data_IF_193106545937
#
_entry.id   IF_193106545937
#
_cell.length_a   1.000
_cell.length_b   1.000
_cell.length_c   1.000
_cell.angle_alpha   90.00
_cell.angle_beta   90.00
_cell.angle_gamma   90.00
#
_symmetry.space_group_name_H-M   'P 1'
#
loop_
_entity.id
_entity.type
_entity.pdbx_description
1 polymer ?
#
# COMPACT_ATOMS: atom_id res chain seq x y z
N UNK A 1 17.31 -36.36 32.64
CA UNK A 1 16.43 -37.09 31.97
C UNK A 1 16.61 -38.67 31.27
N UNK A 2 15.85 -39.35 31.40
CA UNK A 2 16.19 -40.75 30.93
C UNK A 2 16.38 -41.29 29.55
N UNK A 3 16.96 -42.19 29.13
CA UNK A 3 16.91 -42.54 27.92
C UNK A 3 15.51 -42.52 27.15
N UNK A 4 14.75 -43.23 27.37
CA UNK A 4 13.26 -43.11 26.55
C UNK A 4 12.23 -41.99 26.90
N UNK A 5 13.09 -41.02 27.42
CA UNK A 5 12.60 -39.54 27.51
C UNK A 5 13.08 -38.61 26.57
N UNK A 6 14.66 -38.99 26.40
CA UNK A 6 15.17 -38.39 24.86
C UNK A 6 14.60 -39.01 23.50
N UNK A 7 14.46 -40.42 23.73
CA UNK A 7 13.72 -41.43 22.59
C UNK A 7 12.34 -40.60 22.19
N UNK A 8 11.69 -40.12 22.83
CA UNK A 8 10.50 -39.59 22.83
C UNK A 8 10.33 -37.91 22.11
N UNK A 9 11.06 -37.42 23.20
CA UNK A 9 11.63 -35.79 22.17
C UNK A 9 12.11 -36.16 21.08
N UNK A 10 13.16 -37.26 20.71
CA UNK A 10 13.50 -36.87 19.27
C UNK A 10 12.27 -37.32 18.21
N UNK A 11 11.33 -38.59 18.74
CA UNK A 11 10.29 -38.62 17.76
C UNK A 11 9.11 -37.24 17.32
N UNK A 12 9.42 -36.79 18.74
CA UNK A 12 8.09 -35.53 18.88
C UNK A 12 8.92 -34.20 18.33
N UNK A 13 10.13 -34.03 18.31
CA UNK A 13 10.61 -32.93 17.46
C UNK A 13 10.85 -33.07 15.90
N UNK A 14 10.78 -34.83 15.36
CA UNK A 14 10.81 -34.80 13.77
C UNK A 14 9.37 -34.30 13.61
N UNK A 15 7.95 -35.14 14.31
CA UNK A 15 6.70 -34.81 13.63
C UNK A 15 6.80 -33.64 13.91
N UNK A 16 6.36 -32.53 15.01
CA UNK A 16 6.56 -30.99 14.92
C UNK A 16 7.25 -30.29 13.97
N UNK A 17 8.83 -30.84 13.57
CA UNK A 17 9.47 -30.59 11.98
C UNK A 17 8.41 -30.53 10.95
N UNK A 18 7.90 -31.55 11.16
CA UNK A 18 7.32 -32.27 9.22
C UNK A 18 5.82 -31.30 9.83
N UNK A 19 5.16 -31.44 10.49
CA UNK A 19 3.82 -30.69 10.57
C UNK A 19 3.96 -29.00 10.52
N UNK A 20 5.03 -29.05 10.72
CA UNK A 20 5.54 -27.25 10.14
C UNK A 20 5.67 -26.86 8.86
N UNK A 21 7.00 -27.97 8.38
CA UNK A 21 7.03 -27.81 7.05
C UNK A 21 5.47 -28.30 5.87
N UNK A 22 4.66 -29.38 6.32
CA UNK A 22 3.31 -29.17 5.43
C UNK A 22 2.68 -28.28 5.69
N UNK A 23 2.49 -27.70 6.75
CA UNK A 23 1.85 -26.07 6.78
C UNK A 23 2.33 -24.87 6.35
N UNK A 24 3.63 -24.78 6.55
CA UNK A 24 4.07 -24.05 5.44
C UNK A 24 3.97 -24.21 4.40
N UNK A 25 4.01 -25.28 3.33
CA UNK A 25 3.74 -25.42 2.36
C UNK A 25 2.85 -25.57 1.74
N UNK A 26 1.54 -25.42 2.28
CA UNK A 26 0.25 -25.48 2.17
C UNK A 26 0.04 -24.11 2.09
N UNK A 27 0.42 -23.00 3.28
CA UNK A 27 0.28 -21.48 3.38
C UNK A 27 1.19 -21.46 2.03
N UNK A 28 1.74 -21.38 1.77
CA UNK A 28 2.63 -21.06 0.60
C UNK A 28 1.58 -21.61 -0.36
N UNK A 29 1.28 -22.42 -0.69
CA UNK A 29 0.36 -23.03 -2.14
C UNK A 29 -0.88 -22.24 -2.36
N UNK A 30 -1.53 -21.78 -1.15
CA UNK A 30 -2.76 -21.02 -0.74
C UNK A 30 -2.92 -19.82 -0.73
N UNK A 31 -2.23 -18.92 0.11
CA UNK A 31 -1.75 -17.62 0.28
C UNK A 31 -0.83 -16.99 -0.91
N UNK A 32 0.02 -17.75 -1.62
CA UNK A 32 0.86 -17.16 -2.63
C UNK A 32 1.04 -17.75 -3.70
N UNK A 33 0.64 -18.73 -4.37
CA UNK A 33 0.25 -19.57 -5.22
C UNK A 33 -1.31 -19.50 -5.91
N UNK A 34 -1.89 -19.11 -5.34
CA UNK A 34 -3.52 -18.91 -4.91
C UNK A 34 -3.47 -20.45 -5.88
N UNK A 35 -3.48 -21.90 -5.08
CA UNK A 35 -3.87 -23.15 -6.18
C UNK A 35 -3.12 -23.66 -4.98
N UNK A 36 -3.98 -23.55 -4.00
CA UNK A 36 -4.05 -24.92 -2.58
C UNK A 36 -4.70 -26.91 -3.68
N UNK A 37 -3.63 -27.31 -2.48
CA UNK A 37 -3.42 -28.49 -2.56
C UNK A 37 -4.39 -29.33 -1.56
N UNK A 38 -4.90 -28.86 -0.65
CA UNK A 38 -5.65 -29.52 0.81
C UNK A 38 -6.86 -28.70 0.58
N UNK A 39 -8.25 -29.35 1.32
CA UNK A 39 -9.37 -28.55 2.05
C UNK A 39 -9.01 -27.58 2.98
N UNK A 40 -9.49 -26.95 3.26
CA UNK A 40 -9.42 -26.41 4.65
C UNK A 40 -9.80 -26.45 5.90
N UNK A 41 -10.51 -27.33 5.98
CA UNK A 41 -10.38 -28.86 7.11
C UNK A 41 -9.76 -29.64 7.31
N UNK A 42 -8.65 -29.96 6.16
CA UNK A 42 -7.31 -30.80 6.19
C UNK A 42 -6.52 -30.00 7.04
N UNK A 43 -5.85 -28.41 6.52
CA UNK A 43 -5.00 -27.95 6.88
C UNK A 43 -5.58 -27.50 8.83
N UNK A 44 -6.70 -27.29 9.20
CA UNK A 44 -7.30 -27.55 10.47
C UNK A 44 -6.76 -28.49 11.32
N UNK A 45 -6.73 -29.81 10.68
CA UNK A 45 -6.38 -30.83 11.51
C UNK A 45 -4.33 -31.17 11.56
N UNK A 46 -4.28 -30.56 10.76
CA UNK A 46 -2.20 -30.41 10.45
C UNK A 46 -2.03 -29.22 11.73
N UNK A 47 -2.66 -27.97 12.08
CA UNK A 47 -2.82 -27.15 12.34
C UNK A 47 -2.82 -27.68 14.09
N UNK A 48 -3.98 -28.07 14.14
CA UNK A 48 -4.88 -28.44 15.48
C UNK A 48 -3.63 -29.85 16.10
N UNK A 49 -3.17 -30.32 15.13
CA UNK A 49 -2.49 -32.18 15.45
C UNK A 49 -0.85 -30.58 16.12
N UNK A 50 -0.28 -30.15 15.39
CA UNK A 50 0.75 -29.06 15.94
C UNK A 50 0.61 -28.46 17.25
N UNK A 51 -0.41 -27.92 17.39
CA UNK A 51 -1.34 -27.44 18.82
C UNK A 51 -0.77 -28.37 19.79
N UNK A 52 -1.87 -30.12 19.59
CA UNK A 52 -1.47 -30.50 21.02
C UNK A 52 -0.03 -30.80 21.06
N UNK A 53 0.78 -31.32 20.21
CA UNK A 53 2.19 -31.62 20.44
C UNK A 53 3.14 -30.39 20.64
N UNK A 54 2.87 -29.46 20.68
CA UNK A 54 3.41 -28.27 21.05
C UNK A 54 2.90 -28.28 22.42
N UNK A 55 1.67 -28.11 22.92
CA UNK A 55 1.40 -28.08 24.39
C UNK A 55 1.90 -28.99 25.41
N UNK A 56 2.03 -30.59 24.18
CA UNK A 56 2.95 -31.23 25.31
C UNK A 56 3.94 -31.29 25.74
N UNK A 57 5.25 -30.89 24.67
CA UNK A 57 6.28 -30.43 24.72
C UNK A 57 6.63 -29.27 24.60
N UNK A 58 6.27 -28.17 25.17
CA UNK A 58 6.37 -26.78 25.27
C UNK A 58 8.17 -26.23 25.16
N UNK A 59 9.07 -27.08 25.72
CA UNK A 59 10.35 -26.71 25.32
C UNK A 59 10.83 -26.87 23.79
N UNK A 60 10.11 -27.29 22.84
CA UNK A 60 9.92 -27.67 20.99
C UNK A 60 9.27 -26.02 20.31
N UNK A 61 8.68 -25.30 21.63
CA UNK A 61 8.00 -23.99 20.25
C UNK A 61 9.12 -23.31 20.15
N UNK A 62 9.28 -22.57 18.74
CA UNK A 62 9.68 -21.80 18.32
C UNK A 62 9.27 -20.57 17.63
N UNK A 63 9.92 -19.25 17.90
CA UNK A 63 9.01 -18.40 17.43
C UNK A 63 8.57 -17.82 15.67
N UNK A 64 8.79 -18.88 15.27
CA UNK A 64 8.21 -19.40 13.52
C UNK A 64 7.32 -20.10 13.87
N UNK A 65 7.06 -20.77 14.72
CA UNK A 65 5.61 -21.93 14.75
C UNK A 65 4.62 -21.30 14.25
N UNK A 66 3.62 -22.01 12.80
CA UNK A 66 1.94 -21.51 13.03
C UNK A 66 1.43 -21.14 13.70
N UNK A 67 1.31 -21.32 14.98
CA UNK A 67 0.49 -21.51 16.42
C UNK A 67 1.03 -20.59 16.61
N UNK A 68 1.99 -19.74 16.19
CA UNK A 68 2.96 -18.77 17.29
C UNK A 68 2.22 -17.14 16.84
N UNK A 69 1.67 -17.66 15.92
CA UNK A 69 0.75 -15.92 15.15
C UNK A 69 0.01 -15.37 16.01
N UNK A 70 -1.11 -15.53 16.66
CA UNK A 70 -1.49 -15.09 17.42
C UNK A 70 -1.13 -15.79 18.86
N UNK A 71 -1.03 -14.65 19.80
CA UNK A 71 -1.12 -14.59 20.92
C UNK A 71 0.07 -13.81 21.68
N UNK A 72 0.52 -12.69 21.32
CA UNK A 72 0.96 -11.92 21.79
C UNK A 72 -0.09 -10.97 23.01
N UNK A 73 0.80 -10.00 23.70
CA UNK A 73 -0.22 -9.40 24.61
C UNK A 73 -0.38 -7.89 24.16
N UNK A 74 -1.42 -7.44 23.89
CA UNK A 74 -1.93 -5.92 23.91
C UNK A 74 -0.92 -5.10 23.97
N UNK A 75 -0.18 -4.28 23.27
CA UNK A 75 1.09 -3.40 23.64
C UNK A 75 0.26 -2.49 23.89
N UNK A 76 1.36 -1.57 25.24
CA UNK A 76 1.16 -0.21 25.74
C UNK A 76 0.96 0.79 24.40
N UNK A 77 1.55 0.97 23.90
CA UNK A 77 2.34 1.71 22.75
C UNK A 77 3.04 0.95 21.46
N UNK A 78 3.17 1.85 20.76
CA UNK A 78 4.21 1.22 19.16
C UNK A 78 5.44 1.92 19.67
N UNK A 79 6.44 1.14 19.75
CA UNK A 79 7.78 2.26 19.33
C UNK A 79 8.27 1.84 18.22
N UNK A 80 9.12 3.02 18.27
CA UNK A 80 9.65 3.47 17.47
C UNK A 80 10.86 3.13 16.21
N UNK A 81 11.14 2.68 15.55
CA UNK A 81 12.53 1.87 14.69
C UNK A 81 13.06 2.57 13.12
N UNK A 82 13.32 3.04 13.33
CA UNK A 82 14.43 3.56 12.38
C UNK A 82 15.04 2.89 11.00
N UNK A 83 14.68 2.97 10.04
CA UNK A 83 14.84 2.32 9.07
C UNK A 83 16.29 2.53 8.50
N UNK A 84 17.19 1.50 8.23
CA UNK A 84 18.77 1.35 7.76
C UNK A 84 18.63 2.27 6.65
N UNK A 85 17.49 2.10 5.48
CA UNK A 85 17.42 2.72 3.95
C UNK A 85 16.13 3.32 4.06
N UNK A 86 15.94 4.75 3.88
CA UNK A 86 15.02 5.44 4.30
C UNK A 86 14.02 4.92 3.15
N UNK A 87 12.57 4.91 3.56
CA UNK A 87 11.70 4.07 2.88
C UNK A 87 10.78 6.17 1.91
N UNK A 88 11.18 6.24 0.62
CA UNK A 88 11.39 7.03 -0.18
C UNK A 88 9.26 7.15 -0.58
N UNK A 89 9.08 7.99 -1.08
CA UNK A 89 7.91 8.18 -1.63
C UNK A 89 8.10 8.12 -2.97
N UNK A 90 7.32 7.94 -4.42
CA UNK A 90 7.02 7.87 -5.56
C UNK A 90 7.02 9.41 -5.93
N UNK A 91 7.60 9.80 -6.96
CA UNK A 91 7.44 10.88 -8.21
C UNK A 91 5.43 10.13 -9.12
N UNK A 92 5.14 11.21 -9.04
CA UNK A 92 4.01 11.23 -10.19
C UNK A 92 4.01 11.20 -11.35
N UNK A 93 3.26 10.05 -12.50
CA UNK A 93 2.83 10.90 -13.28
C UNK A 93 1.64 10.58 -14.03
N UNK A 94 1.26 11.86 -14.35
CA UNK A 94 -0.48 12.06 -14.54
C UNK A 94 -1.27 11.79 -16.28
N UNK A 95 0.01 11.77 -16.83
CA UNK A 95 -0.39 11.55 -18.65
C UNK A 95 0.84 11.23 -19.43
N UNK A 96 0.83 11.05 -20.28
CA UNK A 96 1.59 10.07 -21.60
C UNK A 96 3.08 11.38 -21.25
N UNK A 97 2.85 12.13 -21.62
CA UNK A 97 4.34 13.15 -22.12
C UNK A 97 5.01 13.14 -20.80
N UNK A 98 4.42 12.76 -19.45
CA UNK A 98 4.90 13.27 -18.07
C UNK A 98 5.91 11.53 -18.12
N UNK A 99 5.32 10.85 -18.22
CA UNK A 99 5.71 9.04 -18.54
C UNK A 99 7.40 9.41 -19.69
N UNK A 100 6.95 9.73 -20.85
CA UNK A 100 7.96 10.10 -21.73
C UNK A 100 8.74 10.67 -21.53
N UNK A 101 8.77 12.00 -20.67
CA UNK A 101 9.73 13.21 -19.98
C UNK A 101 10.27 12.23 -18.66
N UNK A 102 10.16 11.23 -17.78
CA UNK A 102 10.73 10.86 -16.99
C UNK A 102 11.60 9.65 -17.82
N UNK A 103 11.28 8.43 -18.86
CA UNK A 103 11.81 7.78 -19.29
C UNK A 103 12.75 8.68 -19.98
N UNK A 104 13.08 9.52 -20.93
CA UNK A 104 13.85 10.71 -21.51
C UNK A 104 15.78 10.78 -20.52
N UNK A 105 14.86 11.43 -19.41
CA UNK A 105 15.15 11.71 -17.66
C UNK A 105 16.51 10.02 -17.06
N UNK A 106 15.49 9.16 -17.34
CA UNK A 106 16.22 7.91 -16.91
C UNK A 106 17.28 7.80 -18.28
N UNK A 107 17.30 7.88 -19.04
CA UNK A 107 18.19 7.48 -20.18
C UNK A 107 19.40 8.39 -20.63
N UNK A 108 19.34 10.01 -19.76
CA UNK A 108 20.11 10.96 -19.99
C UNK A 108 21.14 10.66 -18.46
N UNK A 109 20.36 10.72 -17.58
CA UNK A 109 20.40 9.98 -16.39
C UNK A 109 21.63 9.22 -16.66
N UNK A 110 21.36 8.03 -17.09
CA UNK A 110 22.27 6.96 -17.16
C UNK A 110 23.37 6.71 -18.02
N UNK A 111 23.18 8.12 -19.48
CA UNK A 111 24.25 8.05 -20.59
C UNK A 111 25.31 8.96 -19.54
N UNK A 112 24.60 10.28 -18.97
CA UNK A 112 25.77 11.09 -17.80
C UNK A 112 26.56 10.13 -16.93
N UNK A 113 25.91 9.28 -16.20
CA UNK A 113 26.50 8.41 -14.77
C UNK A 113 28.01 7.61 -15.36
N UNK A 114 27.42 7.07 -16.72
CA UNK A 114 28.30 6.07 -17.40
C UNK A 114 29.17 6.92 -18.54
N UNK A 115 29.06 8.01 -18.69
CA UNK A 115 30.31 8.61 -20.00
C UNK A 115 30.10 8.20 -21.26
N UNK A 116 28.65 7.38 -21.75
CA UNK A 116 28.46 7.16 -22.59
C UNK A 116 28.47 8.55 -23.69
N UNK A 117 28.66 8.68 -24.94
CA UNK A 117 29.01 9.04 -26.52
C UNK A 117 27.32 9.37 -26.78
N UNK A 118 25.87 8.56 -26.66
CA UNK A 118 24.81 8.60 -26.92
C UNK A 118 24.34 7.93 -25.43
N UNK A 119 23.06 8.62 -25.17
CA UNK A 119 22.17 8.11 -24.54
C UNK A 119 21.96 6.09 -24.53
N UNK A 120 21.28 5.32 -23.87
CA UNK A 120 20.81 4.10 -24.08
C UNK A 120 19.23 4.42 -24.87
N UNK A 121 19.01 3.57 -26.34
CA UNK A 121 18.10 3.36 -27.10
C UNK A 121 16.94 2.91 -25.98
N UNK A 122 17.15 2.31 -25.43
CA UNK A 122 15.95 1.71 -24.49
C UNK A 122 16.16 1.16 -23.21
N UNK A 123 15.15 1.33 -21.82
CA UNK A 123 15.35 0.67 -20.42
C UNK A 123 14.29 -0.32 -20.59
N UNK A 124 14.84 -1.05 -19.74
CA UNK A 124 13.73 -2.14 -19.24
C UNK A 124 13.62 -1.89 -17.92
N UNK A 125 12.03 -1.44 -17.71
CA UNK A 125 11.14 -1.31 -16.65
C UNK A 125 10.73 -2.59 -15.99
N UNK A 126 10.63 -3.08 -14.59
CA UNK A 126 9.73 -3.72 -14.30
C UNK A 126 8.45 -2.66 -13.55
N UNK A 127 7.41 -3.21 -14.43
CA UNK A 127 6.17 -2.61 -14.36
C UNK A 127 5.41 -3.36 -13.85
N UNK A 128 4.40 -2.92 -12.74
CA UNK A 128 3.97 -3.32 -10.96
C UNK A 128 2.49 -2.54 -10.82
N UNK A 129 1.39 -3.04 -10.65
CA UNK A 129 0.18 -2.62 -9.33
C UNK A 129 0.44 -1.57 -8.86
N UNK A 130 0.18 -0.10 -8.88
CA UNK A 130 0.32 0.87 -7.41
C UNK A 130 -0.86 0.00 -6.54
N UNK A 131 -0.80 -0.88 -5.45
CA UNK A 131 -1.36 -1.03 -4.50
C UNK A 131 -1.47 0.34 -3.83
N UNK A 132 -2.76 0.16 -3.55
CA UNK A 132 -3.92 1.15 -2.37
C UNK A 132 -3.88 0.12 -0.77
N UNK A 133 -2.42 0.55 -0.32
CA UNK A 133 -2.61 -0.38 0.99
C UNK A 133 -1.60 0.74 2.33
N UNK A 134 -0.96 0.24 3.03
CA UNK A 134 0.19 0.44 3.86
C UNK A 134 1.24 -0.08 3.67
N UNK A 135 2.48 0.96 3.02
CA UNK A 135 3.99 0.16 3.32
C UNK A 135 4.43 -0.08 4.64
N UNK A 136 4.94 -1.60 4.41
CA UNK A 136 6.01 -1.60 5.53
C UNK A 136 7.05 -1.90 5.32
N UNK A 137 8.29 -2.57 6.21
CA UNK A 137 9.39 -2.79 5.86
C UNK A 137 9.42 -4.50 6.86
N UNK A 138 9.87 -5.70 6.26
CA UNK A 138 9.69 -6.84 6.91
C UNK A 138 11.29 -7.29 6.80
N UNK A 139 12.01 -7.04 8.63
CA UNK A 139 13.26 -7.69 8.45
C UNK A 139 13.72 -9.53 8.56
N UNK A 140 14.00 -10.04 7.86
CA UNK A 140 14.79 -11.72 8.31
C UNK A 140 16.07 -11.88 8.15
N UNK A 141 16.32 -12.32 9.43
CA UNK A 141 17.67 -12.76 9.90
C UNK A 141 17.38 -14.44 9.73
N UNK A 142 18.60 -14.54 8.73
CA UNK A 142 18.39 -16.03 8.51
C UNK A 142 17.30 -16.82 8.33
N UNK A 143 16.75 -15.94 7.51
CA UNK A 143 15.15 -16.72 6.81
C UNK A 143 13.89 -16.45 7.90
N UNK A 144 14.55 -16.04 9.08
CA UNK A 144 13.66 -15.91 10.17
C UNK A 144 12.67 -14.36 10.06
N UNK A 145 11.86 -14.31 10.16
CA UNK A 145 10.93 -13.38 10.55
C UNK A 145 10.74 -12.53 11.83
N UNK A 146 11.87 -11.31 11.98
CA UNK A 146 12.37 -11.08 13.75
C UNK A 146 11.80 -9.60 13.48
N UNK A 147 11.51 -8.56 12.39
CA UNK A 147 11.24 -7.07 12.89
C UNK A 147 10.08 -6.81 11.67
N UNK A 148 8.83 -6.20 11.93
CA UNK A 148 8.44 -5.60 10.51
C UNK A 148 7.58 -4.10 11.22
N UNK A 149 8.14 -3.32 10.51
CA UNK A 149 7.60 -1.55 10.82
C UNK A 149 6.96 -0.97 9.93
N UNK A 150 6.03 -0.03 10.32
CA UNK A 150 5.14 0.96 9.24
C UNK A 150 6.41 1.96 8.59
N UNK A 151 6.06 2.54 7.32
CA UNK A 151 6.76 3.36 6.66
C UNK A 151 7.12 5.25 7.87
N UNK A 152 6.13 5.07 8.52
CA UNK A 152 6.04 6.51 9.41
C UNK A 152 6.29 7.27 8.73
N UNK A 153 6.86 8.10 8.47
CA UNK A 153 8.06 9.62 8.18
C UNK A 153 9.39 9.21 7.12
N UNK A 154 8.92 8.02 6.66
CA UNK A 154 10.29 7.44 5.90
C UNK A 154 11.51 6.84 6.20
N UNK A 155 11.72 7.32 7.57
CA UNK A 155 13.18 7.44 8.31
C UNK A 155 12.75 6.51 9.32
N UNK A 156 11.63 6.82 10.34
CA UNK A 156 11.37 6.29 11.85
C UNK A 156 9.74 5.72 11.21
N UNK A 157 9.71 4.45 11.77
CA UNK A 157 8.16 4.00 11.72
C UNK A 157 8.40 3.41 12.70
N UNK A 158 6.30 2.72 12.74
CA UNK A 158 6.28 2.17 14.44
C UNK A 158 6.91 0.31 14.21
N UNK A 159 7.02 -0.31 14.87
CA UNK A 159 7.19 -1.59 15.00
C UNK A 159 5.41 -2.26 15.13
N UNK A 160 5.54 -2.60 13.74
CA UNK A 160 4.23 -3.66 14.17
C UNK A 160 4.21 -5.02 13.84
N UNK A 161 5.82 -5.88 14.36
CA UNK A 161 5.61 -7.16 14.21
C UNK A 161 5.02 -8.28 14.41
N UNK A 162 3.82 -8.25 15.59
CA UNK A 162 3.08 -8.99 16.29
C UNK A 162 2.25 -8.52 15.57
N UNK A 163 1.43 -7.49 14.87
CA UNK A 163 0.37 -7.59 13.68
C UNK A 163 0.46 -8.13 12.58
N UNK A 164 2.08 -7.83 11.82
CA UNK A 164 1.98 -8.37 10.81
C UNK A 164 2.10 -10.50 10.92
N UNK A 165 2.22 -10.84 11.82
CA UNK A 165 2.57 -12.03 12.14
C UNK A 165 1.10 -12.70 12.53
N UNK A 166 0.01 -12.13 11.84
CA UNK A 166 -1.47 -12.20 11.97
C UNK A 166 -1.66 -12.34 10.70
N UNK A 167 -1.03 -11.87 9.49
CA UNK A 167 -1.32 -12.14 8.34
C UNK A 167 -0.37 -12.93 7.72
N UNK A 168 -2.07 -14.11 7.29
CA UNK A 168 -0.99 -15.29 6.87
C UNK A 168 -0.54 -15.75 5.48
N UNK A 169 -0.44 -14.47 4.31
CA UNK A 169 0.54 -14.53 3.47
C UNK A 169 2.26 -13.86 3.81
N UNK A 170 1.95 -13.67 4.84
CA UNK A 170 3.70 -13.16 5.72
C UNK A 170 4.07 -14.82 6.21
N UNK A 171 5.10 -15.14 5.49
CA UNK A 171 5.88 -16.31 6.06
C UNK A 171 6.26 -16.16 7.06
N UNK A 172 6.41 -16.66 8.39
CA UNK A 172 7.33 -16.66 9.61
C UNK A 172 8.72 -16.96 8.97
N UNK A 173 8.58 -18.36 8.50
CA UNK A 173 10.26 -18.55 7.72
C UNK A 173 10.38 -18.79 6.57
N UNK A 174 11.35 -18.24 5.87
CA UNK A 174 11.24 -18.21 4.36
C UNK A 174 11.80 -19.72 4.12
N UNK A 175 11.12 -20.02 2.65
CA UNK A 175 11.52 -21.66 2.23
C UNK A 175 12.58 -21.42 1.35
N UNK A 176 13.73 -22.28 1.90
CA UNK A 176 14.51 -22.48 1.72
C UNK A 176 14.73 -23.50 0.49
N UNK A 177 13.46 -24.36 0.05
CA UNK A 177 13.24 -24.46 -0.74
C UNK A 177 13.75 -24.47 -2.57
N UNK A 178 15.07 -24.29 -3.10
CA UNK A 178 15.87 -23.79 -4.47
C UNK A 178 17.28 -23.78 -4.02
N UNK A 179 17.47 -23.66 -5.21
CA UNK A 179 19.13 -23.47 -5.77
C UNK A 179 20.16 -21.65 -5.21
N UNK A 180 18.92 -21.00 -4.63
CA UNK A 180 19.58 -19.65 -3.87
C UNK A 180 19.27 -19.52 -2.80
N UNK A 181 20.62 -19.23 -1.92
CA UNK A 181 20.82 -19.11 -0.34
C UNK A 181 19.70 -17.93 0.02
N UNK A 182 19.06 -18.26 1.03
CA UNK A 182 18.74 -16.86 1.68
C UNK A 182 19.79 -16.08 2.09
N UNK A 183 20.00 -14.57 2.15
CA UNK A 183 20.65 -13.99 2.74
C UNK A 183 21.09 -14.03 4.37
N UNK A 184 21.94 -13.83 5.28
CA UNK A 184 22.04 -13.50 6.34
C UNK A 184 20.77 -12.56 6.95
N UNK A 185 20.62 -11.60 6.16
CA UNK A 185 19.82 -10.46 6.85
C UNK A 185 18.86 -10.01 5.10
N UNK A 186 18.36 -9.59 5.27
CA UNK A 186 17.21 -9.83 4.01
C UNK A 186 16.06 -8.97 4.46
N UNK A 187 15.92 -7.32 4.00
CA UNK A 187 15.12 -6.70 4.77
C UNK A 187 14.25 -6.43 2.94
N UNK A 188 12.60 -6.97 3.16
CA UNK A 188 11.83 -6.69 2.15
C UNK A 188 10.61 -5.83 2.55
N UNK A 189 10.41 -4.81 1.41
CA UNK A 189 9.63 -3.88 1.03
C UNK A 189 8.10 -4.59 0.66
N UNK A 190 7.20 -3.97 0.79
CA UNK A 190 6.10 -4.90 1.01
C UNK A 190 4.52 -3.53 1.34
N UNK A 191 3.33 -3.45 0.76
CA UNK A 191 2.13 -3.17 0.78
C UNK A 191 1.36 -4.28 1.60
N UNK A 192 0.72 -3.75 2.95
CA UNK A 192 -0.55 -4.41 3.32
C UNK A 192 -1.79 -3.62 2.96
N UNK A 193 -2.71 -4.91 2.19
CA UNK A 193 -3.55 -4.27 2.05
C UNK A 193 -4.80 -5.13 2.10
N UNK A 194 -6.14 -4.82 1.50
CA UNK A 194 -7.48 -5.37 2.26
C UNK A 194 -8.00 -5.94 1.19
N UNK A 195 -8.14 -6.85 1.08
CA UNK A 195 -8.77 -7.61 -1.15
C UNK A 195 -10.35 -6.47 -0.62
N UNK A 196 -10.87 -6.74 -1.59
CA UNK A 196 -11.92 -5.91 -2.03
C UNK A 196 -13.09 -6.89 -1.15
N UNK A 197 -13.70 -8.31 -1.38
CA UNK A 197 -14.33 -8.99 -0.91
C UNK A 197 -14.00 -8.91 0.50
N UNK A 198 -12.97 -8.91 1.14
CA UNK A 198 -12.37 -8.92 2.79
C UNK A 198 -13.33 -7.50 3.56
N UNK A 199 -13.06 -6.35 2.80
CA UNK A 199 -13.10 -4.86 2.93
C UNK A 199 -14.98 -5.08 2.90
N UNK A 200 -15.48 -5.65 2.55
CA UNK A 200 -16.83 -5.60 2.05
C UNK A 200 -17.56 -6.41 3.42
N UNK A 201 -17.09 -7.01 3.60
CA UNK A 201 -17.04 -8.35 4.59
C UNK A 201 -17.22 -7.62 5.80
N UNK A 202 -16.20 -7.35 6.33
CA UNK A 202 -15.47 -5.80 7.05
C UNK A 202 -16.46 -4.92 7.64
N UNK A 203 -17.00 -4.35 6.70
CA UNK A 203 -17.95 -3.13 6.27
C UNK A 203 -19.68 -3.99 7.06
N UNK A 204 -19.72 -5.18 6.35
CA UNK A 204 -20.97 -5.32 7.20
C UNK A 204 -20.82 -5.62 8.24
N UNK A 205 -19.75 -6.59 9.17
CA UNK A 205 -19.71 -6.50 10.27
C UNK A 205 -19.85 -5.52 11.56
N UNK A 206 -18.59 -4.47 10.70
CA UNK A 206 -18.78 -3.29 11.46
C UNK A 206 -20.39 -2.38 11.79
N UNK A 207 -20.94 -2.58 10.51
CA UNK A 207 -22.94 -2.02 10.82
C UNK A 207 -23.38 -2.75 11.67
N UNK A 208 -23.29 -3.80 11.73
CA UNK A 208 -23.65 -4.89 12.87
C UNK A 208 -23.48 -4.65 14.03
N UNK A 209 -22.24 -4.49 14.62
CA UNK A 209 -21.92 -4.21 15.84
C UNK A 209 -21.84 -2.67 16.24
N UNK A 210 -22.60 -1.62 15.21
CA UNK A 210 -22.69 -0.72 15.48
C UNK A 210 -21.58 0.42 15.49
N UNK A 211 -20.48 0.00 14.56
CA UNK A 211 -19.38 0.76 14.58
C UNK A 211 -19.49 1.58 13.50
N UNK A 212 -18.43 2.80 13.08
CA UNK A 212 -18.37 3.20 12.09
C UNK A 212 -17.80 2.12 10.58
N UNK A 213 -17.97 2.20 9.63
CA UNK A 213 -17.62 1.30 9.02
C UNK A 213 -16.59 2.49 8.14
N UNK A 214 -15.31 1.87 7.49
CA UNK A 214 -14.34 2.41 6.86
C UNK A 214 -14.83 2.70 5.52
N UNK A 215 -13.91 3.68 4.76
CA UNK A 215 -14.33 4.68 3.75
C UNK A 215 -13.45 4.03 2.63
N UNK A 216 -12.60 3.36 2.36
CA UNK A 216 -12.14 2.65 1.37
C UNK A 216 -10.93 1.80 1.97
N UNK A 217 -10.71 0.53 0.99
CA UNK A 217 -9.73 -0.10 1.84
C UNK A 217 -8.25 0.27 2.28
N UNK A 218 -7.96 1.23 1.56
CA UNK A 218 -6.73 1.71 2.32
C UNK A 218 -6.49 2.01 3.79
N UNK A 219 -7.70 2.73 4.36
CA UNK A 219 -7.62 3.28 5.50
C UNK A 219 -8.24 2.19 6.59
N UNK A 220 -9.08 1.24 5.84
CA UNK A 220 -9.63 0.00 6.54
C UNK A 220 -8.21 -1.20 6.98
N UNK A 221 -7.45 -1.19 6.38
CA UNK A 221 -5.61 -2.24 6.18
C UNK A 221 -5.07 -0.98 7.57
N UNK A 222 -4.94 0.15 7.40
CA UNK A 222 -4.09 0.90 8.30
C UNK A 222 -5.13 0.98 9.50
N UNK A 223 -5.79 1.07 9.83
CA UNK A 223 -6.41 0.56 10.98
C UNK A 223 -6.63 -0.45 11.21
N UNK A 224 -6.90 -1.41 10.61
CA UNK A 224 -6.78 -3.17 10.80
C UNK A 224 -5.16 -3.19 11.15
N UNK A 225 -4.13 -2.91 10.71
CA UNK A 225 -2.94 -3.35 11.18
C UNK A 225 -2.16 -2.36 12.05
N UNK A 226 -2.81 -1.19 12.61
CA UNK A 226 -2.14 -0.15 13.58
C UNK A 226 -3.42 -1.01 14.54
N UNK A 227 -3.56 -2.15 15.08
CA UNK A 227 -4.32 -2.42 16.29
C UNK A 227 -3.04 -2.84 17.72
N UNK A 228 -3.12 -1.98 18.82
CA UNK A 228 -2.30 -2.56 20.53
C UNK A 228 -2.75 -3.60 20.70
N UNK A 229 -4.16 -4.31 20.23
CA UNK A 229 -4.11 -5.74 20.33
C UNK A 229 -3.93 -6.40 19.36
N UNK A 230 -2.77 -7.69 18.87
CA UNK A 230 -2.81 -7.51 17.85
C UNK A 230 -3.96 -8.72 17.47
N UNK A 231 -4.90 -9.48 18.20
CA UNK A 231 -5.84 -10.54 17.83
C UNK A 231 -6.95 -9.93 17.43
N UNK A 232 -7.33 -8.34 17.26
CA UNK A 232 -7.93 -7.60 16.72
C UNK A 232 -7.43 -7.62 15.17
N UNK A 233 -6.31 -7.48 15.06
CA UNK A 233 -5.60 -7.64 13.40
C UNK A 233 -5.94 -8.74 12.73
N UNK A 234 -6.02 -9.75 13.85
CA UNK A 234 -6.46 -11.62 13.72
C UNK A 234 -7.14 -11.60 12.79
N UNK A 235 -8.37 -10.77 13.12
CA UNK A 235 -9.88 -10.73 12.75
C UNK A 235 -10.14 -9.94 11.33
N UNK A 236 -8.81 -9.18 11.07
CA UNK A 236 -9.32 -8.86 9.62
C UNK A 236 -8.46 -9.51 8.68
N UNK A 237 -9.30 -9.55 7.55
CA UNK A 237 -8.88 -10.47 6.42
C UNK A 237 -7.66 -9.28 5.26
N UNK A 238 -6.61 -9.07 6.53
CA UNK A 238 -5.87 -8.37 5.82
C UNK A 238 -4.41 -9.41 4.73
N UNK A 239 -3.88 -8.40 3.82
CA UNK A 239 -3.22 -9.49 2.70
C UNK A 239 -1.74 -8.63 2.81
N UNK A 240 -0.81 -9.18 2.35
CA UNK A 240 0.81 -8.69 1.80
C UNK A 240 1.01 -9.01 0.15
N UNK A 241 0.92 -7.82 -0.37
CA UNK A 241 2.23 -8.02 -1.32
C UNK A 241 3.76 -7.39 -1.01
N UNK A 242 4.93 -8.05 -1.46
CA UNK A 242 6.08 -7.59 -1.53
C UNK A 242 6.62 -6.80 -2.97
N UNK A 243 7.20 -5.93 -2.62
CA UNK A 243 7.19 -4.87 -4.11
C UNK A 243 8.67 -4.51 -4.37
N UNK A 244 9.75 -4.75 -3.32
CA UNK A 244 10.95 -4.38 -3.11
C UNK A 244 11.97 -5.18 -2.34
N UNK A 245 13.20 -5.15 -2.49
CA UNK A 245 14.16 -5.45 -0.99
C UNK A 245 14.77 -3.91 -0.74
N UNK A 246 15.85 -4.25 0.58
CA UNK A 246 16.44 -3.29 0.61
C UNK A 246 18.01 -3.90 1.19
N UNK A 247 19.17 -3.23 0.62
CA UNK A 247 20.51 -3.92 0.94
C UNK A 247 20.67 -5.79 1.09
N UNK A 248 20.31 -6.39 -0.59
CA UNK A 248 20.48 -7.73 -1.15
C UNK A 248 22.80 -7.82 -0.82
N UNK A 249 22.54 -8.74 -1.06
CA UNK A 249 23.55 -9.55 -0.68
C UNK A 249 24.31 -9.49 -1.99
N UNK A 250 25.55 -8.90 -2.99
CA UNK A 250 26.17 -8.38 -4.40
C UNK A 250 25.95 -10.13 -4.81
N UNK A 251 26.58 -11.01 -4.35
CA UNK A 251 26.63 -12.08 -4.74
C UNK A 251 25.09 -12.90 -5.11
N UNK A 252 24.32 -12.47 -4.28
CA UNK A 252 22.79 -13.26 -4.75
C UNK A 252 22.16 -12.01 -5.90
N UNK A 253 22.52 -10.72 -5.81
CA UNK A 253 21.84 -9.82 -7.00
C UNK A 253 22.67 -10.10 -8.43
N UNK A 254 23.97 -10.29 -8.17
CA UNK A 254 24.65 -11.10 -9.36
C UNK A 254 24.26 -11.96 -10.02
N UNK A 255 23.58 -13.23 -9.24
CA UNK A 255 23.32 -14.49 -9.64
C UNK A 255 21.65 -14.18 -10.42
N UNK A 256 20.96 -12.84 -9.71
CA UNK A 256 19.91 -12.77 -10.47
C UNK A 256 20.03 -11.51 -11.48
N UNK A 257 20.84 -11.32 -12.69
CA UNK A 257 21.43 -10.31 -13.21
C UNK A 257 21.15 -9.17 -12.71
N UNK A 258 21.31 -8.88 -11.83
CA UNK A 258 21.17 -7.51 -10.99
C UNK A 258 19.62 -6.80 -11.45
N UNK A 259 18.72 -7.49 -11.91
CA UNK A 259 17.08 -7.30 -11.89
C UNK A 259 16.07 -7.78 -10.82
N UNK A 260 15.95 -6.24 -10.83
CA UNK A 260 14.80 -6.18 -10.00
C UNK A 260 13.27 -7.18 -10.18
N UNK A 261 12.98 -7.32 -11.33
CA UNK A 261 12.23 -8.20 -11.71
C UNK A 261 11.85 -9.59 -11.13
N UNK A 262 13.48 -10.37 -11.42
CA UNK A 262 13.56 -11.44 -10.96
C UNK A 262 13.98 -11.49 -9.39
N UNK A 263 14.34 -10.66 -8.76
CA UNK A 263 14.32 -10.30 -7.47
C UNK A 263 12.88 -10.91 -7.08
N UNK A 264 12.31 -10.32 -7.36
CA UNK A 264 10.20 -10.49 -7.05
C UNK A 264 9.90 -12.09 -7.59
N UNK A 265 10.65 -11.93 -8.19
CA UNK A 265 10.61 -14.09 -8.41
C UNK A 265 11.03 -14.59 -7.39
N UNK A 266 12.38 -14.46 -7.51
CA UNK A 266 13.19 -15.27 -6.00
C UNK A 266 12.52 -14.85 -4.98
N UNK A 267 11.77 -13.44 -4.25
CA UNK A 267 11.06 -13.64 -3.41
C UNK A 267 9.86 -14.30 -2.74
N UNK A 268 9.13 -14.57 -4.51
CA UNK A 268 8.19 -15.86 -4.62
C UNK A 268 8.35 -16.80 -4.54
N UNK A 269 9.50 -17.30 -4.95
CA UNK A 269 10.38 -18.77 -4.73
C UNK A 269 10.52 -19.09 -3.12
N UNK A 270 11.12 -17.65 -2.43
CA UNK A 270 11.37 -17.82 -0.94
C UNK A 270 9.88 -18.12 0.08
N UNK A 271 8.81 -17.76 -0.98
CA UNK A 271 7.42 -18.27 -0.06
C UNK A 271 6.84 -16.75 0.45
N UNK A 272 7.48 -15.40 -0.03
CA UNK A 272 6.80 -14.23 0.32
C UNK A 272 5.87 -14.06 -1.43
N UNK A 273 4.33 -13.75 -1.13
CA UNK A 273 3.63 -12.86 -1.78
C UNK A 273 4.27 -12.06 -2.63
N UNK A 274 4.22 -12.01 -3.97
CA UNK A 274 4.39 -11.06 -4.94
C UNK A 274 3.42 -11.05 -6.28
N UNK A 275 3.06 -10.04 -6.60
CA UNK A 275 1.68 -9.29 -7.03
C UNK A 275 2.04 -10.78 -8.99
N UNK A 276 1.03 -11.01 -9.28
CA UNK A 276 1.03 -12.00 -10.65
C UNK A 276 1.11 -11.14 -12.08
N UNK A 277 -0.04 -9.75 -11.52
CA UNK A 277 0.44 -8.33 -12.86
C UNK A 277 1.82 -8.30 -13.18
N UNK A 278 2.73 -8.29 -12.06
CA UNK A 278 4.26 -7.69 -12.33
C UNK A 278 4.68 -8.20 -13.72
N UNK A 279 4.97 -6.77 -14.95
CA UNK A 279 6.07 -8.29 -16.16
C UNK A 279 6.78 -6.95 -16.28
N UNK A 280 8.01 -7.41 -16.71
CA UNK A 280 9.14 -6.83 -17.66
C UNK A 280 8.43 -6.27 -19.07
N UNK A 281 8.81 -5.15 -18.96
CA UNK A 281 8.96 -4.66 -20.24
C UNK A 281 9.82 -3.52 -20.63
N UNK A 282 10.01 -3.27 -21.89
CA UNK A 282 11.58 -2.22 -22.57
C UNK A 282 10.20 -1.19 -23.46
N UNK A 283 11.40 0.24 -22.85
CA UNK A 283 10.99 1.26 -23.48
C UNK A 283 9.70 1.88 -22.86
N UNK A 284 9.40 3.02 -23.52
CA UNK A 284 8.37 3.50 -23.69
C UNK A 284 7.01 3.38 -23.72
N UNK A 285 7.10 2.70 -24.89
CA UNK A 285 5.90 2.15 -25.80
C UNK A 285 5.45 0.81 -24.75
N UNK A 286 6.22 -0.17 -24.92
CA UNK A 286 5.54 -1.38 -24.28
C UNK A 286 5.08 -1.10 -22.64
N UNK A 287 5.82 -0.01 -21.95
CA UNK A 287 5.65 0.09 -20.95
C UNK A 287 3.91 1.16 -20.80
N UNK A 288 3.45 2.02 -21.97
CA UNK A 288 2.03 2.42 -21.96
C UNK A 288 0.96 1.61 -22.00
N UNK A 289 1.39 0.38 -23.35
CA UNK A 289 0.78 -1.40 -23.82
C UNK A 289 0.33 -1.93 -22.49
N UNK A 290 1.52 -2.25 -21.01
CA UNK A 290 1.26 -2.66 -20.12
C UNK A 290 0.18 -1.99 -19.10
N UNK A 291 0.57 -0.56 -19.13
CA UNK A 291 -0.55 0.53 -18.27
C UNK A 291 -2.00 0.34 -19.02
N UNK A 292 -2.30 0.58 -20.23
CA UNK A 292 -3.20 0.32 -20.96
C UNK A 292 -3.80 -1.08 -20.11
N UNK A 293 -3.63 -2.11 -20.75
CA UNK A 293 -3.75 -3.65 -20.29
C UNK A 293 -4.20 -3.48 -18.75
N UNK A 294 -3.28 -3.03 -17.62
CA UNK A 294 -3.74 -3.43 -16.24
C UNK A 294 -4.99 -2.32 -16.32
N UNK A 295 -5.13 -0.87 -16.99
CA UNK A 295 -6.09 -0.42 -16.24
C UNK A 295 -7.52 -0.82 -16.67
N UNK A 296 -7.53 -1.30 -18.17
CA UNK A 296 -8.28 -2.47 -18.47
C UNK A 296 -8.67 -3.47 -17.58
N UNK A 297 -7.81 -4.04 -16.97
CA UNK A 297 -8.17 -5.09 -15.74
C UNK A 297 -8.50 -4.52 -14.29
N UNK A 298 -8.81 -3.11 -14.48
CA UNK A 298 -8.46 -2.88 -12.59
C UNK A 298 -9.51 -3.65 -11.75
N UNK A 299 -11.10 -3.08 -12.74
CA UNK A 299 -12.11 -3.29 -11.98
C UNK A 299 -12.55 -5.11 -11.83
N UNK A 300 -11.65 -6.00 -12.54
CA UNK A 300 -11.63 -7.45 -12.51
C UNK A 300 -10.53 -7.97 -11.31
N UNK A 301 -9.70 -6.54 -10.52
CA UNK A 301 -8.92 -7.32 -9.75
C UNK A 301 -9.80 -7.51 -8.11
N UNK A 302 -9.32 -8.41 -7.27
CA UNK A 302 -9.71 -8.05 -6.29
C UNK A 302 -9.06 -7.25 -4.82
N UNK A 303 -8.50 -6.63 -4.97
CA UNK A 303 -7.67 -5.29 -4.57
C UNK A 303 -7.86 -4.03 -5.14
N UNK A 304 -7.64 -2.75 -4.37
CA UNK A 304 -7.15 -1.43 -5.02
C UNK A 304 -6.12 -1.03 -5.64
N UNK A 305 -5.69 -0.67 -6.86
CA UNK A 305 -4.84 -0.13 -7.10
C UNK A 305 -4.89 1.23 -8.06
N UNK A 306 -4.15 2.57 -7.34
CA UNK A 306 -4.17 3.65 -7.83
C UNK A 306 -3.64 4.29 -9.39
N UNK A 307 -2.91 3.05 -9.95
CA UNK A 307 -1.89 3.33 -11.25
C UNK A 307 -0.96 2.23 -11.38
N UNK A 308 0.05 2.10 -12.06
CA UNK A 308 1.45 1.78 -12.18
C UNK A 308 2.30 2.12 -11.57
N UNK A 309 3.33 1.57 -10.94
CA UNK A 309 5.03 1.91 -11.11
C UNK A 309 5.99 1.40 -11.96
N UNK A 310 6.39 2.36 -12.83
CA UNK A 310 7.64 1.77 -13.18
C UNK A 310 8.85 2.29 -12.53
N UNK A 311 9.93 0.70 -12.12
CA UNK A 311 10.68 0.84 -12.06
C UNK A 311 11.82 0.56 -12.83
N UNK A 312 12.91 1.08 -12.91
CA UNK A 312 14.24 0.38 -13.81
C UNK A 312 14.54 -0.98 -13.31
N UNK A 313 14.74 -1.81 -14.34
CA UNK A 313 14.80 -3.22 -13.92
C UNK A 313 16.35 -3.38 -13.39
N UNK A 314 17.18 -2.72 -13.77
CA UNK A 314 18.91 -3.31 -13.47
C UNK A 314 18.66 -2.28 -12.11
N UNK A 315 19.51 -3.06 -10.92
CA UNK A 315 20.01 -2.49 -10.02
C UNK A 315 21.00 -1.79 -9.70
N UNK A 316 22.08 -2.16 -10.86
CA UNK A 316 23.12 -1.08 -10.71
C UNK A 316 22.99 0.42 -11.42
N UNK A 317 22.35 0.25 -12.27
CA UNK A 317 21.35 1.69 -13.25
C UNK A 317 20.32 2.19 -12.39
N UNK A 318 19.49 1.82 -11.14
CA UNK A 318 19.31 2.75 -9.90
C UNK A 318 20.00 3.01 -8.95
N UNK A 319 20.75 2.76 -8.85
CA UNK A 319 22.29 3.08 -8.21
C UNK A 319 23.17 4.50 -8.55
N UNK A 320 23.38 4.35 -9.71
CA UNK A 320 23.76 5.17 -10.81
C UNK A 320 22.88 6.43 -10.69
N UNK A 321 21.19 6.15 -11.36
CA UNK A 321 20.74 7.74 -10.77
C UNK A 321 20.21 8.21 -9.33
N UNK A 322 20.12 7.41 -8.09
CA UNK A 322 20.27 7.78 -7.14
C UNK A 322 19.06 8.36 -7.09
N UNK A 323 19.04 9.00 -6.25
CA UNK A 323 17.70 10.03 -6.00
C UNK A 323 17.62 11.35 -5.63
N UNK A 324 16.31 12.11 -5.62
CA UNK A 324 15.94 13.08 -5.44
C UNK A 324 15.21 13.65 -3.67
N UNK A 325 15.46 14.61 -3.41
CA UNK A 325 15.26 15.17 -2.01
C UNK A 325 13.90 13.66 -1.50
N UNK A 326 12.91 13.63 -2.19
CA UNK A 326 11.57 12.30 -1.43
C UNK A 326 11.51 11.53 -2.12
N UNK A 327 12.00 11.34 -3.10
CA UNK A 327 11.97 10.28 -4.18
C UNK A 327 13.10 9.79 -5.49
N UNK A 328 13.06 8.26 -5.78
CA UNK A 328 14.07 7.56 -6.88
C UNK A 328 13.84 8.32 -8.12
N UNK A 329 15.26 8.84 -8.67
CA UNK A 329 15.18 9.26 -10.34
C UNK A 329 14.79 7.98 -10.92
N UNK A 330 15.25 6.21 -10.67
CA UNK A 330 14.65 5.55 -11.43
C UNK A 330 13.37 4.78 -11.05
N UNK A 331 12.29 5.43 -10.67
CA UNK A 331 11.18 4.79 -10.24
C UNK A 331 9.74 6.01 -10.68
N UNK A 332 8.71 5.93 -10.98
CA UNK A 332 7.82 6.74 -11.24
C UNK A 332 6.17 5.73 -10.61
N UNK A 333 5.31 7.24 -9.91
CA UNK A 333 3.83 6.02 -9.81
C UNK A 333 3.40 6.81 -10.91
N UNK A 334 3.05 5.81 -12.13
CA UNK A 334 2.08 6.59 -13.15
C UNK A 334 0.69 6.39 -12.74
N UNK A 335 -0.09 7.26 -12.82
CA UNK A 335 -1.70 6.89 -12.18
C UNK A 335 -2.80 6.83 -13.26
N UNK A 336 -3.36 5.83 -12.65
CA UNK A 336 -4.69 6.45 -13.53
C UNK A 336 -5.43 7.83 -13.39
N UNK A 337 -6.01 7.58 -14.32
CA UNK A 337 -7.17 8.60 -14.42
C UNK A 337 -8.61 8.65 -13.44
N UNK A 338 -8.09 9.55 -12.38
CA UNK A 338 -9.42 9.62 -11.54
C UNK A 338 -10.85 9.61 -12.20
N UNK A 339 -11.41 8.65 -11.25
CA UNK A 339 -13.04 8.39 -11.78
C UNK A 339 -13.75 9.69 -11.74
N UNK A 340 -14.02 9.90 -12.86
CA UNK A 340 -14.85 11.34 -12.64
C UNK A 340 -16.54 10.96 -12.63
N UNK A 341 -17.29 11.17 -11.72
CA UNK A 341 -18.94 11.54 -12.01
C UNK A 341 -19.43 12.66 -11.73
N UNK A 342 -20.85 12.45 -11.71
CA UNK A 342 -21.74 13.41 -11.95
C UNK A 342 -22.82 13.42 -11.01
N UNK A 343 -22.52 14.25 -10.05
CA UNK A 343 -23.91 14.81 -9.29
C UNK A 343 -24.39 16.36 -8.84
N UNK A 344 -24.85 16.59 -8.42
CA UNK A 344 -25.64 17.76 -7.28
C UNK A 344 -25.05 18.40 -6.39
N UNK A 345 -24.54 19.71 -6.30
CA UNK A 345 -24.25 20.55 -5.36
C UNK A 345 -25.42 20.78 -4.21
N UNK A 346 -25.95 20.23 -3.14
CA UNK A 346 -26.60 20.91 -2.11
C UNK A 346 -26.16 22.11 -1.46
N UNK A 347 -25.04 22.37 -0.85
CA UNK A 347 -24.63 23.54 -0.40
C UNK A 347 -23.03 23.82 -1.24
N UNK A 348 -22.91 24.86 -0.42
CA UNK A 348 -21.40 25.42 -0.35
C UNK A 348 -20.93 25.97 0.59
N UNK A 349 -20.38 25.25 1.96
CA UNK A 349 -19.86 25.66 3.02
C UNK A 349 -18.32 25.76 2.95
N UNK A 350 -18.09 26.62 4.29
CA UNK A 350 -16.74 27.33 4.71
C UNK A 350 -16.39 26.69 5.72
N UNK A 351 -15.48 25.70 5.73
CA UNK A 351 -14.73 25.14 6.97
C UNK A 351 -13.22 25.88 7.24
N UNK A 352 -13.21 25.28 8.85
CA UNK A 352 -12.08 26.63 9.54
C UNK A 352 -10.93 25.34 9.45
N UNK A 353 -9.45 25.67 8.95
CA UNK A 353 -8.85 24.51 9.00
C UNK A 353 -7.93 24.83 10.95
N UNK A 354 -6.67 24.35 11.39
CA UNK A 354 -6.18 24.53 12.52
C UNK A 354 -5.33 25.77 12.33
N UNK A 355 -4.72 26.50 10.88
CA UNK A 355 -3.98 27.41 11.10
C UNK A 355 -5.15 28.63 10.54
N UNK A 356 -6.30 28.47 11.06
CA UNK A 356 -7.34 30.11 10.96
C UNK A 356 -8.02 29.42 9.43
N UNK A 357 -7.10 28.59 8.23
CA UNK A 357 -7.55 28.75 6.72
C UNK A 357 -9.05 28.23 6.22
N UNK A 358 -9.31 28.99 6.04
CA UNK A 358 -11.26 29.45 5.76
C UNK A 358 -11.28 28.71 4.37
N UNK A 359 -11.66 27.21 4.00
CA UNK A 359 -11.94 26.45 2.84
C UNK A 359 -12.95 26.35 2.67
N UNK A 360 -13.50 26.63 1.01
CA UNK A 360 -14.95 26.37 0.73
C UNK A 360 -14.83 24.90 0.65
N UNK A 361 -16.04 24.05 0.88
CA UNK A 361 -16.45 22.60 0.83
C UNK A 361 -17.75 22.63 -0.04
N UNK A 362 -17.99 21.96 -1.36
CA UNK A 362 -19.15 21.55 -1.71
C UNK A 362 -20.09 20.11 -1.07
N UNK A 363 -20.87 20.50 -0.45
CA UNK A 363 -21.89 19.76 0.04
C UNK A 363 -22.77 18.74 -1.17
N UNK A 364 -22.46 17.56 -1.52
CA UNK A 364 -23.13 17.19 -3.06
C UNK A 364 -24.09 15.91 -2.02
N UNK A 365 -24.92 15.49 -3.03
CA UNK A 365 -25.77 14.54 -3.18
C UNK A 365 -24.96 13.34 -3.08
N UNK A 366 -25.06 12.29 -2.30
CA UNK A 366 -23.83 11.57 -2.62
C UNK A 366 -23.95 10.87 -3.97
N UNK A 367 -22.95 10.49 -4.55
CA UNK A 367 -22.39 9.64 -5.49
C UNK A 367 -21.34 9.10 -5.31
N UNK A 368 -21.22 7.56 -6.09
CA UNK A 368 -20.13 6.75 -5.68
C UNK A 368 -19.25 7.01 -7.00
N UNK A 369 -17.61 7.39 -6.26
CA UNK A 369 -16.65 7.83 -7.20
C UNK A 369 -15.56 7.08 -6.77
N UNK A 370 -14.94 5.71 -7.55
CA UNK A 370 -13.59 5.29 -7.08
C UNK A 370 -14.27 3.73 -6.01
N UNK A 371 -15.32 4.22 -6.08
CA UNK A 371 -15.77 2.65 -5.20
C UNK A 371 -16.33 2.96 -3.92
N UNK A 372 -16.06 4.55 -3.53
CA UNK A 372 -16.70 5.22 -2.40
C UNK A 372 -17.43 5.91 -2.29
N UNK A 373 -18.29 6.03 -1.43
CA UNK A 373 -19.81 7.10 -1.31
C UNK A 373 -19.04 8.56 -1.04
N UNK A 374 -19.09 9.47 -1.92
CA UNK A 374 -19.06 10.57 -2.05
C UNK A 374 -20.01 11.84 -1.74
N UNK A 375 -19.88 12.60 -0.65
CA UNK A 375 -21.13 13.20 -0.14
C UNK A 375 -20.04 14.91 0.17
N UNK A 376 -19.12 14.95 -0.02
CA UNK A 376 -18.56 16.21 0.43
C UNK A 376 -16.86 16.07 -0.83
N UNK A 377 -16.96 17.57 -1.16
CA UNK A 377 -16.04 17.84 -2.23
C UNK A 377 -14.87 19.07 -2.44
N UNK A 378 -13.82 19.04 -2.00
CA UNK A 378 -12.59 20.46 -1.82
C UNK A 378 -12.77 21.28 -3.07
N UNK A 379 -13.27 23.01 -3.16
CA UNK A 379 -13.45 23.58 -3.80
C UNK A 379 -12.13 24.45 -4.08
N UNK A 380 -10.63 23.45 -3.18
CA UNK A 380 -9.90 24.29 -2.46
C UNK A 380 -9.40 25.65 -1.88
N UNK A 381 -10.04 26.95 -2.33
CA UNK A 381 -9.95 28.23 -2.09
C UNK A 381 -10.57 28.88 -2.71
N UNK A 382 -11.12 30.58 -2.54
CA UNK A 382 -11.88 31.23 -3.07
C UNK A 382 -12.09 31.63 -4.40
N UNK A 383 -10.79 31.58 -5.21
CA UNK A 383 -10.31 31.83 -6.22
C UNK A 383 -10.95 30.46 -7.05
N UNK A 384 -10.24 29.46 -6.61
CA UNK A 384 -11.11 28.17 -7.62
C UNK A 384 -12.45 28.17 -7.36
N UNK A 385 -13.09 28.09 -6.38
CA UNK A 385 -14.36 28.43 -6.58
C UNK A 385 -14.81 29.58 -7.28
N UNK A 386 -13.86 30.45 -7.08
CA UNK A 386 -14.99 31.46 -8.36
C UNK A 386 -14.27 31.15 -10.01
N UNK A 387 -13.34 30.59 -10.03
CA UNK A 387 -12.85 29.93 -11.30
C UNK A 387 -14.03 29.07 -12.04
N UNK A 388 -14.24 27.78 -11.39
CA UNK A 388 -14.98 27.18 -11.60
C UNK A 388 -16.65 27.47 -11.41
N UNK A 389 -16.79 28.72 -10.83
CA UNK A 389 -18.20 29.34 -10.87
C UNK A 389 -19.33 27.93 -10.12
N UNK A 390 -19.02 27.31 -9.08
CA UNK A 390 -19.63 26.12 -8.83
C UNK A 390 -20.73 27.04 -8.13
N UNK A 391 -21.89 26.50 -7.77
CA UNK A 391 -23.04 27.32 -6.96
C UNK A 391 -24.26 25.86 -6.08
N UNK A 392 -24.87 26.56 -5.55
CA UNK A 392 -25.89 25.57 -4.82
C UNK A 392 -26.83 25.42 -6.17
N UNK A 393 -27.26 23.70 -5.99
CA UNK A 393 -28.42 23.16 -7.26
C UNK A 393 -27.35 22.79 -8.48
N UNK A 394 -26.17 23.41 -8.67
CA UNK A 394 -25.63 22.89 -9.87
C UNK A 394 -25.39 21.59 -9.90
N UNK A 395 -25.45 20.80 -11.21
CA UNK A 395 -24.80 19.38 -11.52
C UNK A 395 -23.29 19.94 -11.89
N UNK A 396 -22.40 19.24 -11.08
CA UNK A 396 -20.92 19.20 -10.97
C UNK A 396 -20.36 17.96 -11.07
N UNK A 397 -19.02 17.53 -12.05
CA UNK A 397 -18.42 16.54 -12.20
C UNK A 397 -17.15 16.93 -11.39
N UNK A 398 -17.41 15.36 -10.17
CA UNK A 398 -16.55 15.25 -9.21
C UNK A 398 -15.07 13.76 -9.55
N UNK A 399 -14.42 14.12 -8.87
CA UNK A 399 -13.63 12.92 -8.94
C UNK A 399 -12.61 13.05 -7.72
N UNK A 400 -12.11 11.91 -7.72
CA UNK A 400 -10.92 11.90 -6.55
C UNK A 400 -9.59 11.24 -6.86
N UNK A 401 -9.15 13.05 -6.60
CA UNK A 401 -7.70 13.31 -6.34
C UNK A 401 -7.34 12.54 -6.06
N UNK A 402 -6.10 11.37 -6.78
CA UNK A 402 -4.77 10.72 -6.17
C UNK A 402 -5.81 9.63 -5.29
N UNK A 403 -6.52 9.07 -5.67
CA UNK A 403 -7.12 8.40 -4.92
C UNK A 403 -7.95 8.64 -3.25
N UNK A 404 -7.86 9.99 -2.89
CA UNK A 404 -7.82 10.49 -1.69
C UNK A 404 -8.83 10.96 -1.17
N UNK A 405 -8.32 12.88 -2.13
CA UNK A 405 -9.77 13.38 -1.53
C UNK A 405 -9.94 13.99 -2.71
N UNK A 406 -11.85 13.73 -2.66
CA UNK A 406 -12.58 14.29 -3.58
C UNK A 406 -12.86 15.57 -3.68
N UNK A 407 -12.68 16.12 -5.08
CA UNK A 407 -12.54 17.33 -5.28
C UNK A 407 -14.16 17.56 -6.62
N UNK A 408 -14.37 19.06 -6.81
CA UNK A 408 -15.53 19.24 -7.82
C UNK A 408 -14.25 20.01 -8.81
N UNK A 409 -14.16 19.11 -10.08
CA UNK A 409 -13.37 19.36 -11.53
C UNK A 409 -14.04 20.37 -12.21
N UNK A 410 -15.44 20.67 -12.62
CA UNK A 410 -15.65 21.37 -13.64
C UNK A 410 -17.76 21.22 -12.80
N UNK A 411 -18.46 22.86 -13.63
CA UNK A 411 -19.88 22.51 -13.52
C UNK A 411 -20.20 22.31 -15.00
N UNK A 412 -21.02 21.43 -15.25
CA UNK A 412 -22.34 20.99 -16.16
C UNK A 412 -22.98 22.17 -16.42
N UNK A 413 -22.21 23.37 -17.42
CA UNK A 413 -23.13 24.55 -17.02
C UNK A 413 -24.57 24.40 -18.18
N UNK A 414 -24.42 22.97 -18.99
CA UNK A 414 -25.58 23.47 -19.45
C UNK A 414 -26.68 22.42 -18.91
N UNK A 415 -26.91 22.33 -17.75
CA UNK A 415 -27.98 21.65 -16.50
C UNK A 415 -27.91 23.16 -15.49
N UNK A 416 -27.69 23.73 -15.58
CA UNK A 416 -27.51 25.19 -14.78
C UNK A 416 -29.16 25.88 -14.62
N UNK A 417 -29.66 25.98 -13.53
CA UNK A 417 -30.89 26.54 -13.56
C UNK A 417 -30.46 27.93 -13.55
N UNK A 418 -31.69 28.85 -14.04
CA UNK A 418 -31.26 30.58 -14.25
C UNK A 418 -31.87 30.58 -12.71
N UNK A 419 -30.57 31.15 -12.34
CA UNK A 419 -31.24 32.06 -10.48
C UNK A 419 -30.08 31.68 -9.62
N UNK A 420 -29.43 30.91 -9.74
CA UNK A 420 -28.13 30.13 -8.92
C UNK A 420 -27.64 31.37 -8.52
N UNK A 421 -27.51 31.98 -7.60
CA UNK A 421 -26.62 32.27 -7.03
C UNK A 421 -25.26 31.78 -6.33
N UNK A 422 -24.00 32.98 -6.83
CA UNK A 422 -22.53 32.46 -6.25
C UNK A 422 -22.41 32.43 -4.86
N UNK A 423 -21.86 31.50 -4.29
CA UNK A 423 -21.49 31.76 -3.16
C UNK A 423 -20.16 33.25 -2.68
N UNK A 424 -20.08 33.24 -1.56
CA UNK A 424 -19.68 34.60 -1.26
C UNK A 424 -18.50 34.09 -0.03
N UNK A 425 -17.55 34.15 0.20
CA UNK A 425 -16.65 34.54 1.33
C UNK A 425 -17.20 34.99 2.60
N UNK A 426 -17.38 34.17 3.54
CA UNK A 426 -17.98 34.82 5.08
C UNK A 426 -17.27 35.72 5.47
N UNK A 427 -17.87 36.86 5.74
CA UNK A 427 -17.44 37.83 6.40
C UNK A 427 -16.75 37.59 7.62
N UNK A 428 -17.30 36.76 8.48
CA UNK A 428 -17.47 36.20 9.78
C UNK A 428 -16.74 34.71 10.03
N UNK A 429 -16.16 34.44 10.80
CA UNK A 429 -15.59 32.98 10.77
C UNK A 429 -16.84 31.98 11.30
N UNK A 430 -17.24 31.15 10.48
CA UNK A 430 -18.44 30.31 11.18
C UNK A 430 -18.10 29.57 12.39
N UNK A 431 -16.56 29.32 12.66
CA UNK A 431 -17.05 28.84 14.34
C UNK A 431 -16.61 29.38 15.80
N UNK A 432 -16.58 31.07 15.55
CA UNK A 432 -15.74 31.59 16.04
C UNK A 432 -16.75 33.04 16.18
N UNK A 433 -16.87 33.37 15.02
CA UNK A 433 -17.39 34.53 14.95
C UNK A 433 -16.39 35.67 14.34
N UNK A 434 -14.94 35.77 14.55
CA UNK A 434 -13.85 36.53 14.36
C UNK A 434 -14.30 37.05 13.00
N UNK A 435 -13.44 38.19 12.68
CA UNK A 435 -13.34 38.56 10.87
C UNK A 435 -12.69 37.60 10.00
N UNK A 436 -12.82 37.46 8.81
CA UNK A 436 -12.10 36.40 8.05
C UNK A 436 -11.47 37.58 6.92
N UNK A 437 -10.44 37.40 6.93
CA UNK A 437 -9.47 38.44 6.31
C UNK A 437 -8.47 37.41 5.03
N UNK A 438 -8.69 38.58 4.39
CA UNK A 438 -7.62 37.67 2.77
C UNK A 438 -6.52 39.04 2.98
N UNK A 439 -5.52 38.43 3.26
CA UNK A 439 -3.86 39.49 3.22
C UNK A 439 -3.76 39.72 1.44
N UNK A 440 -3.50 40.45 1.22
CA UNK A 440 -3.26 41.07 -0.33
C UNK A 440 -3.67 40.43 -1.32
N UNK A 441 -2.75 39.08 -1.90
CA UNK A 441 -3.15 38.62 -3.27
C UNK A 441 -2.75 37.29 -3.01
N UNK A 442 -3.07 36.75 -1.43
CA UNK A 442 -2.91 35.31 -1.12
C UNK A 442 -4.03 34.59 -1.12
N UNK A 443 -3.79 33.17 -1.90
CA UNK A 443 -5.08 32.55 -2.43
C UNK A 443 -5.83 32.63 -1.47
N UNK A 444 -5.82 32.09 0.20
CA UNK A 444 -6.19 31.84 1.41
C UNK A 444 -7.00 33.02 2.06
N UNK A 445 -8.49 32.56 2.26
CA UNK A 445 -8.68 33.74 3.53
C UNK A 445 -8.34 33.10 4.53
N UNK A 446 -8.41 33.69 5.62
CA UNK A 446 -7.54 33.11 7.54
C UNK A 446 -9.21 34.08 8.54
N UNK A 447 -9.29 32.92 8.78
CA UNK A 447 -10.13 33.62 10.46
C UNK A 447 -8.91 34.11 11.53
N UNK A 448 -9.35 35.62 12.14
CA UNK A 448 -8.09 36.07 12.80
C UNK A 448 -8.39 35.85 13.97
N UNK A 449 -9.10 35.11 14.65
CA UNK A 449 -9.91 34.83 15.84
C UNK A 449 -8.20 33.96 16.72
N UNK A 450 -7.58 33.30 16.14
CA UNK A 450 -6.40 32.51 16.91
C UNK A 450 -6.38 31.27 16.86
#
# INVERSE_FOLDING_TARGET
>A
MTKAQKSTNASAQAEITELRQQIEHHNHRYHVLDDPEIPDIEYDRLLRALEALETEHPQLITPDSPTQRVGAKPMEGFQEVTHESPMLSLANAFGEDEWHNFDRRVREGLQKANDLDAAPSSIKYSAEPKFDGVAVNLQFENGLFVRGATRGDGRVGEDITHNLKTIASLPLRLLAEGTMPIPPLLEVRGEVYLPLKGFAQLNVRMIKDEQKPFANPRNAAAGSLRQLDPKVTATRPLELFCHGVVGLSESVAQALDQSHYKILQQLTAWGLRTCKEIKLVEGAKTALDYYRELLAKRERLDYEIDGVVFKVDNLVQQEQLGTVSRAPRWAIAYKFPAQEEITMVDAVEFQVGRTGAVTPVARLKPVRVGGVTVSNATLHNIDELARKDVRKGDTVIVRRAGDVIPEVVSVVMAKRKKGARKPKLPKKCPVCGSDVEREGDEAVARCTGG
#
